data_IF_745592259413
#
_entry.id   IF_745592259413
#
_cell.length_a   1.000
_cell.length_b   1.000
_cell.length_c   1.000
_cell.angle_alpha   90.00
_cell.angle_beta   90.00
_cell.angle_gamma   90.00
#
_symmetry.space_group_name_H-M   'P 1'
#
loop_
_entity.id
_entity.type
_entity.pdbx_description
1 polymer ?
#
# COMPACT_ATOMS: atom_id res chain seq x y z
N UNK A 1 19.24 14.18 -2.42
CA UNK A 1 17.99 14.93 -2.23
C UNK A 1 16.85 14.00 -2.36
N UNK A 2 16.37 13.27 -1.81
CA UNK A 2 15.82 12.52 -1.83
C UNK A 2 14.42 13.17 -1.95
N UNK A 3 13.42 13.30 -2.75
CA UNK A 3 12.68 14.06 -3.59
C UNK A 3 11.13 13.55 -2.67
N UNK A 4 10.94 13.30 -1.48
CA UNK A 4 9.86 13.23 -0.74
C UNK A 4 8.68 13.56 -1.44
N UNK A 5 8.07 12.71 -2.41
CA UNK A 5 6.52 13.10 -2.56
C UNK A 5 5.71 12.72 -1.61
N UNK A 6 4.74 12.94 -1.65
CA UNK A 6 3.57 12.92 -0.31
C UNK A 6 2.81 11.34 -0.28
N UNK A 7 2.95 10.89 -2.08
CA UNK A 7 2.42 9.81 -2.14
C UNK A 7 3.94 8.06 -1.96
N UNK A 8 5.28 9.00 -1.08
CA UNK A 8 6.29 7.92 -0.97
C UNK A 8 5.99 7.09 0.04
N UNK A 9 4.94 7.50 0.94
CA UNK A 9 4.73 6.85 1.85
C UNK A 9 3.81 5.61 1.50
N UNK A 10 2.94 5.97 0.76
CA UNK A 10 2.58 4.58 0.30
C UNK A 10 2.68 3.26 -0.88
N UNK A 11 4.27 3.48 -1.24
CA UNK A 11 4.57 2.33 -1.18
C UNK A 11 4.83 1.06 -0.97
N UNK A 12 4.93 0.86 0.35
CA UNK A 12 4.62 -0.21 0.64
C UNK A 12 3.68 -0.73 0.25
N UNK A 13 2.58 -0.43 0.30
CA UNK A 13 1.14 -1.33 0.25
C UNK A 13 0.75 -2.04 -0.66
N UNK A 14 0.94 -1.92 -2.27
CA UNK A 14 0.93 -2.77 -3.33
C UNK A 14 1.17 -4.30 -2.85
N UNK A 15 2.78 -4.56 -2.16
CA UNK A 15 2.82 -5.86 -1.66
C UNK A 15 1.97 -6.15 -0.66
N UNK A 16 2.10 -5.48 0.60
CA UNK A 16 1.81 -6.05 2.29
C UNK A 16 0.10 -4.95 2.36
N UNK A 17 -0.87 -5.14 1.36
CA UNK A 17 -1.83 -4.28 1.76
C UNK A 17 -2.91 -4.82 3.15
N UNK A 18 -3.06 -3.83 4.06
CA UNK A 18 -3.42 -3.54 5.02
C UNK A 18 -5.50 -4.63 4.67
N UNK A 19 -5.74 -3.64 4.08
CA UNK A 19 -7.11 -3.94 3.55
C UNK A 19 -7.42 -4.78 2.25
N UNK A 20 -6.23 -5.73 2.23
CA UNK A 20 -6.88 -6.47 0.86
C UNK A 20 -8.28 -7.20 -0.27
N UNK A 21 -9.16 -6.98 1.05
CA UNK A 21 -10.76 -7.35 -0.14
C UNK A 21 -11.68 -6.24 1.12
N UNK A 22 -12.85 -6.34 0.61
CA UNK A 22 -13.82 -5.81 1.51
C UNK A 22 -15.65 -6.21 0.50
N UNK A 23 -16.38 -6.05 1.25
CA UNK A 23 -17.53 -5.93 0.90
C UNK A 23 -18.42 -4.99 1.09
N UNK A 24 -19.67 -4.74 -0.17
CA UNK A 24 -20.36 -4.04 -0.52
C UNK A 24 -21.69 -4.77 -0.86
N UNK A 25 -22.74 -4.15 -0.20
CA UNK A 25 -24.03 -4.64 -0.89
C UNK A 25 -24.73 -3.73 -1.87
N UNK A 26 -25.02 -4.56 -2.87
CA UNK A 26 -26.01 -3.59 -3.72
C UNK A 26 -27.57 -3.03 -3.37
N UNK A 27 -27.49 -2.10 -3.29
CA UNK A 27 -28.54 -1.00 -3.00
C UNK A 27 -29.86 -0.72 -3.90
N UNK A 28 -29.35 -1.01 -5.18
CA UNK A 28 -30.29 -1.21 -6.44
C UNK A 28 -29.21 -1.93 -7.25
N UNK A 29 -30.02 -2.03 -8.60
CA UNK A 29 -29.32 -2.75 -9.85
C UNK A 29 -28.55 -1.79 -9.81
N UNK A 30 -27.82 -2.51 -10.31
CA UNK A 30 -26.17 -1.82 -10.64
C UNK A 30 -25.77 -2.30 -11.55
N UNK A 31 -24.92 -1.73 -13.35
CA UNK A 31 -24.85 -2.43 -14.56
C UNK A 31 -23.41 -2.21 -14.30
N UNK A 32 -22.54 -3.24 -14.47
CA UNK A 32 -21.30 -2.79 -14.50
C UNK A 32 -20.30 -4.05 -15.78
N UNK A 33 -19.90 -3.57 -16.63
CA UNK A 33 -19.00 -3.79 -17.61
C UNK A 33 -20.51 -5.32 -18.39
N UNK A 34 -21.36 -4.36 -18.61
CA UNK A 34 -22.09 -5.12 -19.52
C UNK A 34 -22.99 -5.86 -18.75
N UNK A 35 -22.86 -6.65 -17.38
CA UNK A 35 -23.78 -7.40 -16.54
C UNK A 35 -24.49 -6.26 -15.18
N UNK A 36 -25.66 -7.06 -14.95
CA UNK A 36 -26.41 -6.62 -14.28
C UNK A 36 -26.62 -6.87 -12.56
N UNK A 37 -25.58 -6.49 -11.48
CA UNK A 37 -25.30 -6.94 -10.42
C UNK A 37 -27.01 -6.28 -9.66
N UNK A 38 -27.67 -7.71 -9.44
CA UNK A 38 -29.03 -7.13 -8.56
C UNK A 38 -28.90 -6.65 -7.64
N UNK A 39 -30.13 -5.73 -7.25
CA UNK A 39 -30.23 -5.55 -5.44
C UNK A 39 -30.05 -6.68 -4.66
N UNK A 40 -29.03 -5.84 -3.41
CA UNK A 40 -29.03 -6.96 -2.50
C UNK A 40 -28.06 -7.86 -2.58
N UNK A 41 -27.31 -7.96 -3.46
CA UNK A 41 -26.13 -8.92 -3.42
C UNK A 41 -24.94 -8.54 -3.00
N UNK A 42 -24.36 -9.07 -2.36
CA UNK A 42 -23.21 -8.69 -1.77
C UNK A 42 -21.88 -8.45 -2.73
N UNK A 43 -21.02 -7.82 -3.46
CA UNK A 43 -20.01 -7.15 -4.05
C UNK A 43 -18.45 -7.92 -2.89
N UNK A 44 -18.21 -8.65 -3.31
CA UNK A 44 -16.58 -8.70 -2.98
C UNK A 44 -15.75 -8.09 -4.23
N UNK A 45 -14.96 -7.37 -2.95
CA UNK A 45 -13.98 -6.51 -3.83
C UNK A 45 -12.65 -6.90 -3.21
N UNK A 46 -11.15 -7.19 -4.32
CA UNK A 46 -9.95 -7.58 -3.52
C UNK A 46 -8.66 -6.48 -4.44
N UNK A 47 -8.77 -5.59 -3.41
CA UNK A 47 -7.37 -4.73 -3.79
C UNK A 47 -6.42 -5.25 -4.40
N UNK A 48 -6.36 -6.37 -3.47
CA UNK A 48 -4.77 -7.19 -3.46
C UNK A 48 -4.96 -7.65 -4.83
N UNK A 49 -5.70 -8.30 -5.77
CA UNK A 49 -5.73 -8.81 -6.93
C UNK A 49 -5.30 -7.53 -8.01
N UNK A 50 -5.83 -6.35 -8.26
CA UNK A 50 -6.12 -5.58 -9.05
C UNK A 50 -4.86 -4.56 -8.56
N UNK A 51 -3.65 -4.76 -7.37
CA UNK A 51 -2.84 -4.21 -6.96
C UNK A 51 -1.40 -4.84 -7.30
N UNK A 52 -2.04 -6.56 -7.96
CA UNK A 52 -1.04 -7.68 -8.26
C UNK A 52 -1.05 -7.61 -9.85
N UNK A 53 -1.76 -7.30 -10.65
CA UNK A 53 -2.29 -7.36 -11.94
C UNK A 53 -1.07 -6.41 -12.66
N UNK A 54 -0.11 -7.08 -13.42
CA UNK A 54 1.26 -6.48 -14.19
C UNK A 54 0.09 -5.30 -15.48
N UNK A 55 -0.96 -5.48 -15.54
CA UNK A 55 -1.64 -4.87 -16.66
C UNK A 55 -1.97 -3.13 -16.41
N UNK A 56 -2.09 -3.45 -14.40
CA UNK A 56 -2.01 -2.10 -14.47
C UNK A 56 -0.55 -1.26 -13.64
N UNK A 57 -0.15 -2.37 -13.07
CA UNK A 57 1.03 -1.55 -12.75
C UNK A 57 2.21 -2.92 -12.98
N UNK A 58 3.40 -2.09 -14.03
CA UNK A 58 4.14 -3.02 -14.48
C UNK A 58 5.18 -3.81 -13.30
N UNK A 59 5.06 -5.05 -13.64
CA UNK A 59 6.47 -5.60 -12.18
C UNK A 59 5.90 -4.97 -11.16
N UNK A 60 4.36 -5.87 -10.70
CA UNK A 60 3.76 -5.33 -9.59
C UNK A 60 4.47 -5.83 -8.11
N UNK A 61 5.11 -6.79 -8.31
CA UNK A 61 5.84 -7.55 -7.03
C UNK A 61 7.19 -6.77 -6.43
N UNK A 62 7.80 -5.97 -7.55
CA UNK A 62 8.72 -5.29 -7.09
C UNK A 62 8.74 -3.91 -6.71
N UNK A 63 9.26 -3.49 -5.62
CA UNK A 63 9.22 -2.59 -4.58
C UNK A 63 9.79 -1.32 -5.49
N UNK A 64 9.36 -0.48 -6.39
CA UNK A 64 9.73 0.53 -7.08
C UNK A 64 8.67 1.73 -6.77
N UNK A 65 8.93 2.21 -5.71
CA UNK A 65 8.73 3.68 -5.03
C UNK A 65 8.41 4.57 -6.59
N UNK A 66 9.83 4.86 -7.64
CA UNK A 66 9.08 6.08 -8.23
C UNK A 66 7.99 6.20 -9.23
N UNK A 67 7.23 4.76 -9.14
CA UNK A 67 6.20 4.21 -10.29
C UNK A 67 4.50 5.48 -9.42
N UNK A 68 4.43 6.14 -8.68
CA UNK A 68 3.58 6.73 -8.26
C UNK A 68 4.37 8.35 -8.52
N UNK A 69 5.34 8.27 -8.96
CA UNK A 69 5.63 9.80 -9.30
C UNK A 69 5.08 10.52 -11.00
N UNK A 70 4.84 11.33 -10.84
CA UNK A 70 3.35 12.14 -11.76
C UNK A 70 4.21 12.39 -13.11
N UNK A 71 5.46 12.27 -12.86
CA UNK A 71 6.42 12.52 -14.36
C UNK A 71 7.01 11.53 -15.13
N UNK A 72 6.65 10.42 -15.04
CA UNK A 72 6.89 8.90 -15.42
C UNK A 72 6.37 8.27 -16.22
N UNK A 73 4.97 8.43 -15.86
CA UNK A 73 3.74 7.62 -15.86
C UNK A 73 2.47 8.14 -16.12
N UNK A 74 1.66 7.91 -17.12
CA UNK A 74 -0.04 8.04 -16.90
C UNK A 74 -0.26 7.76 -15.27
N UNK A 75 -1.46 8.48 -14.58
CA UNK A 75 -1.62 8.12 -13.62
C UNK A 75 -2.54 6.66 -13.66
N UNK A 76 -2.41 5.77 -12.13
CA UNK A 76 -3.00 4.85 -12.65
C UNK A 76 -4.55 4.59 -12.66
N UNK A 77 -5.18 3.82 -13.15
CA UNK A 77 -6.20 4.33 -13.36
C UNK A 77 -7.30 4.39 -12.47
N UNK A 78 -8.04 4.95 -12.51
CA UNK A 78 -9.17 5.60 -11.43
C UNK A 78 -9.91 4.46 -10.24
N UNK A 79 -9.31 4.45 -8.99
CA UNK A 79 -9.72 3.48 -8.41
C UNK A 79 -8.76 2.13 -8.52
N UNK A 80 -7.90 2.32 -9.05
CA UNK A 80 -6.95 0.91 -9.60
C UNK A 80 -5.59 0.89 -8.08
N UNK A 81 -5.77 2.10 -7.32
CA UNK A 81 -4.94 1.92 -6.22
C UNK A 81 -5.80 1.72 -5.29
N UNK A 82 -6.29 1.08 -3.96
CA UNK A 82 -7.16 1.18 -3.37
C UNK A 82 -6.54 0.91 -1.52
N UNK A 83 -5.30 1.20 -1.01
CA UNK A 83 -4.83 1.15 -0.07
C UNK A 83 -5.50 1.18 0.96
N UNK A 84 -6.15 2.70 1.42
CA UNK A 84 -7.56 2.49 2.08
C UNK A 84 -8.67 2.92 2.51
N UNK A 85 -9.64 1.94 1.50
CA UNK A 85 -10.69 1.87 0.67
C UNK A 85 -10.85 2.89 -0.08
N UNK A 86 -12.20 3.42 -0.63
CA UNK A 86 -12.64 4.25 -1.29
C UNK A 86 -14.13 4.80 -1.00
N UNK A 87 -14.40 6.10 -1.60
CA UNK A 87 -15.96 6.77 -1.43
C UNK A 87 -16.33 7.14 -0.28
N UNK A 88 -17.61 7.35 0.12
CA UNK A 88 -17.81 7.62 1.72
C UNK A 88 -17.18 6.93 2.89
N UNK A 89 -16.89 5.94 2.31
CA UNK A 89 -16.37 5.01 3.59
C UNK A 89 -14.97 4.75 3.43
N UNK A 90 -14.21 5.95 2.35
CA UNK A 90 -12.66 5.62 3.17
C UNK A 90 -12.00 5.58 4.64
N UNK A 91 -10.66 4.99 4.84
CA UNK A 91 -10.17 4.94 6.26
C UNK A 91 -10.46 6.82 6.40
N UNK A 92 -11.29 6.82 7.58
CA UNK A 92 -11.03 8.00 8.21
C UNK A 92 -9.60 8.62 8.66
N UNK A 93 -8.54 7.26 9.06
CA UNK A 93 -7.14 8.04 9.18
C UNK A 93 -6.39 8.04 8.07
N UNK A 94 -6.44 8.00 6.76
CA UNK A 94 -5.90 8.26 5.39
C UNK A 94 -4.76 9.79 5.72
N UNK A 95 -5.13 10.42 6.28
CA UNK A 95 -4.03 11.90 6.60
C UNK A 95 -3.31 11.78 7.47
N UNK A 96 -4.03 10.78 8.40
CA UNK A 96 -3.16 10.31 9.92
C UNK A 96 -1.82 9.55 9.55
N UNK A 97 -2.00 8.61 9.32
CA UNK A 97 -1.10 7.49 8.55
C UNK A 97 -0.34 7.98 7.84
N UNK A 98 -0.68 8.61 6.89
CA UNK A 98 0.32 9.31 5.88
C UNK A 98 1.55 10.17 6.83
N UNK A 99 0.80 11.18 7.26
CA UNK A 99 1.57 12.14 8.25
C UNK A 99 2.79 10.92 9.33
N UNK A 100 2.16 10.39 9.85
CA UNK A 100 2.59 9.27 10.85
C UNK A 100 3.81 8.77 10.13
N UNK A 101 3.32 8.10 9.14
CA UNK A 101 4.36 7.34 8.10
C UNK A 101 5.33 8.09 7.79
N UNK A 102 5.46 9.49 7.07
CA UNK A 102 6.39 10.50 6.81
C UNK A 102 7.30 10.71 7.49
N UNK A 103 6.56 11.45 9.06
CA UNK A 103 7.52 11.99 10.25
C UNK A 103 8.52 10.92 10.41
N UNK A 104 7.99 9.25 10.76
CA UNK A 104 8.90 8.31 11.33
C UNK A 104 9.94 8.12 10.00
N UNK A 105 9.53 7.73 8.97
CA UNK A 105 10.36 7.59 8.02
C UNK A 105 11.57 8.67 7.45
N UNK A 106 11.09 9.99 7.71
CA UNK A 106 12.28 10.79 8.09
C UNK A 106 13.07 11.19 8.86
N UNK A 107 13.00 10.06 10.16
CA UNK A 107 13.49 10.62 11.14
C UNK A 107 14.24 9.37 11.43
N UNK A 108 13.70 8.25 10.87
CA UNK A 108 14.38 6.51 10.39
C UNK A 108 15.39 7.25 9.28
N UNK A 109 15.30 7.71 8.23
CA UNK A 109 16.35 7.14 7.18
C UNK A 109 17.61 8.45 7.31
N UNK A 110 17.13 9.60 8.16
CA UNK A 110 18.34 10.38 8.74
C UNK A 110 19.04 10.70 9.66
N UNK A 111 18.68 9.44 10.34
CA UNK A 111 19.71 9.20 11.91
C UNK A 111 19.95 7.82 12.16
N UNK A 112 19.55 6.88 11.27
CA UNK A 112 20.17 5.58 11.34
C UNK A 112 20.10 4.95 10.48
N UNK A 113 21.17 4.03 9.87
CA UNK A 113 21.27 2.91 9.04
C UNK A 113 20.52 1.76 9.99
N UNK A 114 20.47 0.84 8.51
CA UNK A 114 19.03 -0.68 9.09
C UNK A 114 19.92 -1.65 8.20
N UNK A 115 19.81 -2.47 9.12
CA UNK A 115 19.98 -4.06 7.71
C UNK A 115 18.78 -5.08 8.57
N UNK A 116 18.02 -5.58 7.53
CA UNK A 116 16.99 -6.63 8.10
C UNK A 116 18.04 -7.75 8.32
N UNK A 117 17.90 -8.45 9.71
CA UNK A 117 18.58 -9.50 10.20
C UNK A 117 18.02 -10.61 10.01
N UNK A 118 16.69 -11.06 8.83
CA UNK A 118 16.29 -12.16 8.92
C UNK A 118 16.67 -12.73 7.44
N UNK A 119 16.55 -13.93 7.68
CA UNK A 119 16.82 -14.85 6.65
C UNK A 119 16.23 -15.02 5.23
N UNK A 120 15.99 -15.78 3.79
CA UNK A 120 15.48 -15.81 3.42
C UNK A 120 13.74 -16.94 3.54
N UNK A 121 14.08 -17.13 4.38
CA UNK A 121 12.69 -18.08 4.95
C UNK A 121 11.61 -17.03 5.14
N UNK A 122 11.84 -15.54 5.63
CA UNK A 122 10.95 -15.03 6.42
C UNK A 122 9.81 -14.54 5.61
N UNK A 123 8.70 -15.11 5.83
CA UNK A 123 7.36 -14.69 5.54
C UNK A 123 6.49 -14.53 6.17
N UNK A 124 5.09 -13.90 5.88
CA UNK A 124 4.08 -13.28 6.49
C UNK A 124 2.95 -14.10 6.66
N UNK A 125 2.61 -14.28 7.71
CA UNK A 125 1.36 -14.79 8.39
C UNK A 125 0.02 -13.80 7.96
N UNK A 126 -1.14 -14.12 8.20
CA UNK A 126 -2.13 -13.13 7.35
C UNK A 126 -3.02 -13.61 8.77
N UNK A 127 -3.53 -12.94 9.19
CA UNK A 127 -4.68 -13.08 10.07
C UNK A 127 -4.97 -11.49 11.25
N UNK A 128 -6.10 -10.81 10.79
CA UNK A 128 -6.69 -10.82 9.12
C UNK A 128 -5.64 -9.73 8.53
N UNK A 129 -4.72 -9.39 9.39
CA UNK A 129 -3.75 -8.22 8.24
C UNK A 129 -2.23 -9.28 8.27
N UNK A 130 -1.27 -8.54 7.43
CA UNK A 130 -0.14 -8.72 7.28
C UNK A 130 0.87 -8.90 8.33
N UNK A 131 1.63 -9.97 8.74
CA UNK A 131 2.22 -9.97 10.47
C UNK A 131 3.53 -10.20 9.80
N UNK A 132 4.79 -10.45 9.74
CA UNK A 132 6.01 -11.05 9.42
C UNK A 132 5.86 -12.61 10.78
N UNK A 133 6.17 -13.37 10.34
CA UNK A 133 5.70 -14.60 11.04
C UNK A 133 6.85 -15.04 12.55
N UNK A 134 7.66 -14.62 11.96
CA UNK A 134 9.19 -14.67 13.06
C UNK A 134 9.20 -13.17 13.53
N UNK A 135 8.40 -12.18 13.74
CA UNK A 135 8.84 -10.50 13.62
C UNK A 135 9.84 -10.36 12.52
N UNK A 136 10.03 -9.15 12.48
CA UNK A 136 11.33 -8.18 11.33
C UNK A 136 12.26 -7.62 12.02
N UNK A 137 13.03 -8.65 12.76
CA UNK A 137 14.51 -8.12 13.36
C UNK A 137 15.38 -7.22 12.35
N UNK A 138 15.68 -6.22 12.74
CA UNK A 138 16.28 -5.28 12.20
C UNK A 138 17.73 -4.56 13.19
N UNK A 139 18.74 -4.44 12.50
CA UNK A 139 19.85 -3.72 13.62
C UNK A 139 19.63 -2.47 12.78
N UNK A 140 20.12 -1.66 13.82
CA UNK A 140 20.22 0.03 13.56
C UNK A 140 21.47 0.12 14.14
N UNK A 141 21.62 0.96 13.34
CA UNK A 141 23.11 1.43 13.82
C UNK A 141 23.23 3.08 13.78
N UNK A 142 23.18 4.21 14.27
CA UNK A 142 23.39 5.75 14.40
C UNK A 142 23.89 6.55 13.11
N UNK A 143 23.70 6.93 12.02
CA UNK A 143 23.93 7.47 11.09
C UNK A 143 24.77 8.86 11.55
N UNK A 144 26.61 8.55 10.98
CA UNK A 144 27.00 9.60 11.72
C UNK A 144 27.42 10.84 10.45
N UNK A 145 27.14 10.45 9.44
CA UNK A 145 27.03 11.36 8.33
C UNK A 145 25.55 12.93 8.80
N UNK A 146 26.04 14.12 9.37
CA UNK A 146 25.45 15.63 9.76
C UNK A 146 24.52 16.05 8.48
N UNK A 147 23.53 16.15 9.30
CA UNK A 147 22.28 17.52 8.84
C UNK A 147 22.65 17.96 7.76
N UNK A 148 23.51 18.37 6.82
CA UNK A 148 23.23 18.97 5.66
C UNK A 148 21.89 19.41 5.55
#
# INVERSE_FOLDING_TARGET
>A
MVHCSPLTCLFFMPLNNSVRVGFRKALEDVEFDGYVIPKGWQVFWAASVTHMDGAIFHEPARFEPSRFETSHQPPPAACSFVAFGGGPSICPGIEFARIETLVTMHHLVRRFRWELCCGEEDTFARDPMPTPLHGLPIRIDPWSGGLQ
#
